data_IF_016006898832
#
_entry.id   IF_016006898832
#
_cell.length_a   1.000
_cell.length_b   1.000
_cell.length_c   1.000
_cell.angle_alpha   90.00
_cell.angle_beta   90.00
_cell.angle_gamma   90.00
#
_symmetry.space_group_name_H-M   'P 1'
#
loop_
_entity.id
_entity.type
_entity.pdbx_description
1 polymer ?
#
# COMPACT_ATOMS: atom_id res chain seq x y z
N UNK A 1 5.80 4.45 -32.48
CA UNK A 1 4.69 4.39 -33.69
C UNK A 1 4.26 2.99 -33.16
N UNK A 2 3.42 3.00 -32.04
CA UNK A 2 2.86 1.81 -31.58
C UNK A 2 1.56 1.12 -32.39
N UNK A 3 1.91 -0.38 -32.94
CA UNK A 3 0.79 -1.08 -33.43
C UNK A 3 0.87 -2.32 -32.55
N UNK A 4 -0.61 -1.94 -32.56
CA UNK A 4 -1.61 -2.65 -30.95
C UNK A 4 -2.34 -3.51 -32.52
N UNK A 5 -2.06 -4.61 -31.82
CA UNK A 5 -2.91 -6.26 -32.02
C UNK A 5 -3.65 -6.40 -31.51
N UNK A 6 -5.12 -6.42 -31.82
CA UNK A 6 -6.27 -7.25 -30.91
C UNK A 6 -6.53 -8.67 -32.02
N UNK A 7 -5.70 -9.50 -30.24
CA UNK A 7 -6.22 -10.88 -30.21
C UNK A 7 -6.98 -10.97 -29.18
N UNK A 8 -7.88 -11.76 -29.28
CA UNK A 8 -9.02 -12.05 -27.72
C UNK A 8 -8.49 -13.02 -27.06
N UNK A 9 -7.09 -12.57 -26.27
CA UNK A 9 -6.97 -13.86 -24.71
C UNK A 9 -5.35 -13.56 -24.59
N UNK A 10 -5.10 -13.01 -23.35
CA UNK A 10 -3.82 -12.96 -23.26
C UNK A 10 -2.33 -11.67 -23.79
N UNK A 11 -2.79 -10.62 -22.52
CA UNK A 11 -1.89 -9.31 -22.91
C UNK A 11 -0.48 -10.41 -22.11
N UNK A 12 0.44 -9.94 -23.01
CA UNK A 12 1.72 -9.73 -22.61
C UNK A 12 2.54 -8.67 -22.83
N UNK A 13 3.14 -7.66 -21.97
CA UNK A 13 3.35 -6.62 -22.32
C UNK A 13 4.86 -6.94 -23.15
N UNK A 14 4.84 -6.07 -24.73
CA UNK A 14 5.94 -5.93 -25.82
C UNK A 14 6.85 -5.04 -24.75
N UNK A 15 7.92 -5.44 -24.47
CA UNK A 15 9.17 -4.65 -23.82
C UNK A 15 9.50 -3.87 -25.07
N UNK A 16 9.84 -2.52 -24.79
CA UNK A 16 10.84 -2.00 -25.62
C UNK A 16 12.47 -2.58 -25.88
N UNK A 17 12.83 -2.38 -27.05
CA UNK A 17 14.10 -2.99 -27.23
C UNK A 17 14.83 -1.91 -26.54
N UNK A 18 15.64 -2.24 -25.35
CA UNK A 18 16.24 -1.48 -25.19
C UNK A 18 17.97 -1.38 -25.99
N UNK A 19 18.18 -0.20 -25.91
CA UNK A 19 19.89 0.25 -26.44
C UNK A 19 20.26 -0.41 -25.80
N UNK A 20 21.68 -0.65 -26.13
CA UNK A 20 22.84 -1.63 -25.27
C UNK A 20 23.92 -0.90 -24.66
N UNK A 21 23.30 0.43 -24.47
CA UNK A 21 24.89 1.48 -23.49
C UNK A 21 24.50 1.16 -22.10
N UNK A 22 23.22 0.57 -21.64
CA UNK A 22 23.24 0.82 -20.07
C UNK A 22 23.60 -0.87 -18.67
N UNK A 23 24.05 -1.74 -19.97
CA UNK A 23 24.20 -2.82 -19.36
C UNK A 23 25.73 -3.32 -18.21
N UNK A 24 26.52 -2.07 -18.42
CA UNK A 24 27.79 -2.20 -17.11
C UNK A 24 27.83 -1.89 -15.89
N UNK A 25 26.80 -1.27 -15.25
CA UNK A 25 26.80 -0.72 -13.75
C UNK A 25 25.93 -2.19 -13.05
N UNK A 26 25.51 -2.93 -13.41
CA UNK A 26 24.79 -4.22 -12.40
C UNK A 26 24.87 -5.84 -12.56
N UNK A 27 26.56 -5.73 -12.66
CA UNK A 27 27.18 -7.20 -12.55
C UNK A 27 26.65 -7.74 -11.62
N UNK A 28 25.46 -8.97 -11.59
CA UNK A 28 25.43 -9.56 -10.39
C UNK A 28 26.61 -10.92 -10.52
N UNK A 29 27.10 -11.18 -9.39
CA UNK A 29 28.13 -12.47 -9.51
C UNK A 29 27.26 -13.82 -10.19
N UNK A 30 27.90 -14.92 -10.72
CA UNK A 30 27.40 -15.63 -11.34
C UNK A 30 27.88 -16.66 -10.22
N UNK A 31 26.63 -17.80 -9.97
CA UNK A 31 26.18 -19.02 -9.52
C UNK A 31 25.69 -18.88 -8.20
N UNK A 32 24.86 -19.34 -7.42
CA UNK A 32 24.47 -20.52 -6.33
C UNK A 32 22.24 -20.83 -7.11
N UNK A 33 23.04 -21.79 -8.33
CA UNK A 33 21.88 -23.50 -8.44
C UNK A 33 20.88 -23.48 -7.26
N UNK A 34 19.81 -23.43 -6.93
CA UNK A 34 18.87 -24.33 -5.93
C UNK A 34 18.41 -25.32 -6.82
N UNK A 35 18.74 -26.13 -6.16
CA UNK A 35 18.89 -28.00 -6.76
C UNK A 35 17.34 -28.03 -5.82
N UNK A 36 16.37 -27.84 -6.24
CA UNK A 36 15.29 -28.82 -5.35
C UNK A 36 15.51 -30.22 -5.25
N UNK A 37 16.01 -30.44 -4.47
CA UNK A 37 16.13 -32.38 -3.88
C UNK A 37 14.69 -32.63 -2.96
N UNK A 38 13.84 -33.25 -4.10
CA UNK A 38 12.61 -34.38 -3.41
C UNK A 38 12.67 -34.61 -2.17
N UNK A 39 11.91 -34.83 -1.14
CA UNK A 39 11.88 -35.58 0.03
C UNK A 39 11.82 -37.05 -0.43
N UNK A 40 12.31 -37.70 0.37
CA UNK A 40 12.51 -39.18 1.31
C UNK A 40 11.20 -38.96 1.76
N UNK A 41 10.22 -39.78 2.58
CA UNK A 41 9.63 -39.60 3.90
C UNK A 41 10.43 -40.95 4.64
N UNK A 42 10.64 -40.87 5.82
CA UNK A 42 10.60 -42.04 7.13
C UNK A 42 11.64 -41.32 7.54
N UNK A 43 10.62 -41.30 9.26
CA UNK A 43 11.21 -41.74 10.22
C UNK A 43 12.22 -41.65 11.21
N UNK A 44 12.18 -41.46 12.64
CA UNK A 44 12.77 -41.57 13.84
C UNK A 44 13.22 -40.38 14.22
N UNK A 45 12.90 -40.01 15.58
CA UNK A 45 13.44 -38.72 16.89
C UNK A 45 15.19 -38.79 16.61
N UNK A 46 15.48 -37.71 17.48
CA UNK A 46 16.57 -37.84 18.31
C UNK A 46 16.55 -36.35 18.83
N UNK A 47 16.46 -36.42 20.24
CA UNK A 47 16.71 -35.03 20.71
C UNK A 47 17.96 -34.03 20.93
N UNK A 48 18.57 -33.00 20.76
CA UNK A 48 19.19 -32.26 20.61
C UNK A 48 19.10 -30.88 19.88
N UNK A 49 19.79 -30.01 21.70
CA UNK A 49 19.08 -28.82 21.47
C UNK A 49 20.52 -28.56 20.62
N UNK A 50 20.25 -27.33 19.87
CA UNK A 50 20.96 -26.77 20.03
C UNK A 50 20.71 -25.40 19.31
N UNK A 51 21.49 -24.42 20.61
CA UNK A 51 21.47 -23.00 21.11
C UNK A 51 21.37 -21.92 19.95
N UNK A 52 20.74 -21.52 19.56
CA UNK A 52 20.80 -20.01 18.31
C UNK A 52 21.08 -18.84 18.91
N UNK A 53 22.11 -18.23 18.99
CA UNK A 53 22.49 -16.71 19.33
C UNK A 53 22.54 -15.77 18.85
N UNK A 54 21.28 -14.96 19.39
CA UNK A 54 20.73 -13.87 18.70
C UNK A 54 21.37 -13.07 19.53
N UNK A 55 22.41 -11.94 19.03
CA UNK A 55 22.55 -10.89 20.31
C UNK A 55 21.48 -9.54 19.70
N UNK A 56 20.59 -9.19 20.55
CA UNK A 56 20.34 -8.40 21.12
C UNK A 56 20.63 -7.42 22.05
N UNK A 57 21.45 -6.71 21.48
CA UNK A 57 21.55 -5.38 22.74
C UNK A 57 20.55 -4.35 23.16
N UNK A 58 19.86 -4.55 23.91
CA UNK A 58 18.79 -3.63 24.00
C UNK A 58 19.07 -3.36 25.33
N UNK A 59 19.12 -2.29 26.29
CA UNK A 59 19.33 -1.78 27.39
C UNK A 59 18.13 -1.72 28.23
N UNK A 60 17.16 -1.76 28.28
CA UNK A 60 15.91 -1.23 28.60
C UNK A 60 14.93 -2.53 29.35
N UNK A 61 15.29 -3.65 29.48
CA UNK A 61 14.71 -4.53 30.35
C UNK A 61 15.23 -5.09 31.55
N UNK A 62 15.18 -4.49 32.68
CA UNK A 62 15.21 -4.89 33.85
C UNK A 62 13.87 -5.31 34.60
N UNK A 63 13.50 -6.42 34.35
CA UNK A 63 12.39 -6.89 35.40
C UNK A 63 12.61 -8.56 36.11
N UNK A 64 13.07 -8.61 37.46
CA UNK A 64 12.85 -9.29 37.75
C UNK A 64 12.65 -11.00 37.94
N UNK A 65 13.72 -11.60 38.08
CA UNK A 65 13.28 -13.18 38.25
C UNK A 65 12.49 -13.43 39.12
N UNK A 66 11.33 -14.18 38.97
CA UNK A 66 10.07 -14.94 39.83
C UNK A 66 10.13 -16.24 39.57
N UNK A 67 10.69 -16.96 40.23
CA UNK A 67 10.82 -18.81 39.90
C UNK A 67 8.98 -18.75 40.45
N UNK A 68 8.41 -19.57 39.93
CA UNK A 68 7.80 -19.98 40.43
C UNK A 68 7.53 -21.72 39.64
N UNK A 69 7.61 -22.56 40.52
CA UNK A 69 7.32 -23.84 40.27
C UNK A 69 6.49 -24.44 39.44
N UNK A 70 6.79 -25.32 38.50
CA UNK A 70 5.31 -25.87 37.53
C UNK A 70 4.76 -26.75 38.56
N UNK A 71 3.74 -26.72 38.66
CA UNK A 71 2.55 -27.62 39.00
C UNK A 71 1.82 -28.34 38.15
N UNK A 72 1.73 -29.50 37.88
CA UNK A 72 1.20 -30.15 36.34
C UNK A 72 -0.01 -30.82 36.88
N UNK A 73 -0.48 -30.27 37.79
CA UNK A 73 -2.09 -30.81 38.51
C UNK A 73 -3.13 -29.70 39.08
N UNK A 74 -3.35 -28.78 37.85
CA UNK A 74 -4.58 -27.66 38.36
C UNK A 74 -5.23 -27.66 36.99
N UNK A 75 -6.43 -28.52 36.62
CA UNK A 75 -6.93 -28.60 35.78
C UNK A 75 -8.17 -27.58 36.32
N UNK A 76 -9.13 -26.66 36.02
CA UNK A 76 -9.86 -25.74 36.42
C UNK A 76 -9.61 -24.61 36.85
N UNK A 77 -9.26 -23.70 36.29
CA UNK A 77 -9.99 -22.16 36.53
C UNK A 77 -10.11 -21.28 35.19
N UNK A 78 -11.54 -21.54 34.97
CA UNK A 78 -11.80 -20.49 34.38
C UNK A 78 -11.50 -19.06 34.65
N UNK A 79 -10.29 -18.90 33.94
CA UNK A 79 -9.77 -17.61 34.15
C UNK A 79 -10.85 -16.72 33.09
N UNK A 80 -12.55 -16.22 33.43
CA UNK A 80 -12.86 -15.13 32.80
C UNK A 80 -12.26 -14.32 32.55
N UNK A 81 -11.78 -13.98 31.26
CA UNK A 81 -11.30 -12.97 30.67
C UNK A 81 -12.74 -11.52 30.64
N UNK A 82 -12.73 -11.00 32.45
CA UNK A 82 -12.74 -9.63 32.21
C UNK A 82 -12.60 -8.93 31.15
N UNK A 83 -13.24 -8.34 30.46
CA UNK A 83 -12.90 -7.05 29.75
C UNK A 83 -11.63 -6.31 29.81
N UNK A 84 -10.09 -6.78 28.91
CA UNK A 84 -9.05 -6.01 29.17
C UNK A 84 -9.98 -5.36 27.60
N UNK A 85 -10.09 -4.15 27.02
CA UNK A 85 -10.38 -3.21 25.73
C UNK A 85 -9.27 -3.97 25.20
N UNK A 86 -9.37 -4.78 23.89
CA UNK A 86 -8.41 -5.21 22.95
C UNK A 86 -7.95 -3.08 22.52
N UNK A 87 -6.71 -3.55 22.54
CA UNK A 87 -5.74 -2.35 22.36
C UNK A 87 -6.19 -1.70 21.39
N UNK A 88 -6.86 -2.79 20.00
CA UNK A 88 -7.30 -2.36 18.59
C UNK A 88 -8.45 -1.67 18.67
N UNK A 89 -9.21 -1.06 19.30
CA UNK A 89 -10.36 -0.43 19.13
C UNK A 89 -10.54 0.73 19.64
N UNK A 90 -8.93 1.56 19.92
CA UNK A 90 -9.34 3.21 19.65
C UNK A 90 -9.28 3.24 18.33
N UNK A 91 -10.42 3.74 17.86
CA UNK A 91 -11.06 4.30 16.92
C UNK A 91 -9.60 4.95 16.22
N UNK A 92 -8.36 5.03 15.24
CA UNK A 92 -7.76 6.13 15.12
C UNK A 92 -8.43 7.15 14.32
N UNK A 93 -7.69 8.29 15.18
CA UNK A 93 -8.10 9.56 14.03
C UNK A 93 -7.43 10.04 12.58
N UNK A 94 -7.80 10.16 11.86
CA UNK A 94 -7.75 10.42 10.37
C UNK A 94 -7.44 11.52 10.50
N UNK A 95 -5.73 11.80 10.42
CA UNK A 95 -4.69 12.87 10.05
C UNK A 95 -3.12 11.99 9.48
N UNK A 96 -2.25 13.19 9.74
CA UNK A 96 -0.86 12.68 8.93
C UNK A 96 -0.16 12.35 9.97
N UNK A 97 0.46 10.97 10.20
CA UNK A 97 0.95 10.32 11.13
C UNK A 97 2.51 10.76 10.79
N UNK A 98 3.14 11.15 9.71
CA UNK A 98 4.26 11.06 9.41
C UNK A 98 5.08 11.63 9.96
N UNK A 99 6.39 11.78 10.07
CA UNK A 99 7.36 10.25 9.56
C UNK A 99 7.02 9.13 10.45
N UNK A 100 6.65 9.89 11.56
CA UNK A 100 6.70 8.45 12.89
C UNK A 100 6.30 7.24 12.29
N UNK A 101 6.48 5.95 12.68
CA UNK A 101 6.35 4.71 12.26
C UNK A 101 4.89 4.17 12.79
N UNK A 102 4.21 3.78 11.65
CA UNK A 102 2.60 3.97 11.57
C UNK A 102 2.28 2.56 11.64
N UNK A 103 1.23 1.98 12.44
CA UNK A 103 0.89 0.79 11.91
C UNK A 103 -0.75 0.59 11.82
N UNK A 104 -1.69 0.41 10.60
CA UNK A 104 -2.79 0.67 10.63
C UNK A 104 -3.75 0.20 9.78
N UNK A 105 -4.94 -0.20 9.77
CA UNK A 105 -5.78 -1.09 8.77
C UNK A 105 -6.23 0.17 7.90
N UNK A 106 -5.84 -0.26 6.96
CA UNK A 106 -5.83 0.95 5.76
C UNK A 106 -7.11 0.53 4.74
N UNK A 107 -7.38 -0.11 4.68
CA UNK A 107 -8.48 -0.38 4.24
C UNK A 107 -9.78 -0.02 4.89
N UNK A 108 -9.72 -0.58 6.29
CA UNK A 108 -10.87 0.22 7.49
C UNK A 108 -10.68 1.95 7.20
N UNK A 109 -9.62 2.58 7.35
CA UNK A 109 -9.19 3.82 7.31
C UNK A 109 -9.25 4.27 6.17
N UNK A 110 -9.31 3.98 4.89
CA UNK A 110 -10.19 4.40 3.64
C UNK A 110 -11.62 4.34 3.48
N UNK A 111 -12.13 3.33 3.64
CA UNK A 111 -13.61 3.23 4.09
C UNK A 111 -14.17 4.48 5.04
N UNK A 112 -13.69 4.67 5.77
CA UNK A 112 -13.71 5.69 7.10
C UNK A 112 -14.15 6.99 6.78
N UNK A 113 -12.85 7.05 6.06
CA UNK A 113 -12.44 8.35 5.22
C UNK A 113 -13.22 8.90 4.56
N UNK A 114 -14.29 10.36 4.28
CA UNK A 114 -15.15 11.37 4.27
C UNK A 114 -14.43 12.31 3.69
N UNK A 115 -13.57 12.46 3.47
CA UNK A 115 -12.53 13.71 3.02
C UNK A 115 -12.60 13.24 1.61
N UNK A 116 -12.36 14.36 0.71
CA UNK A 116 -11.83 14.23 -0.67
C UNK A 116 -10.48 13.46 -0.86
N UNK A 117 -9.78 14.69 -0.23
CA UNK A 117 -8.40 13.74 -0.21
C UNK A 117 -7.86 14.24 1.66
N UNK A 118 -7.73 13.40 2.06
CA UNK A 118 -6.40 13.38 3.73
C UNK A 118 -5.19 12.32 3.37
N UNK A 119 -4.37 13.59 3.65
CA UNK A 119 -3.09 13.05 3.98
C UNK A 119 -2.67 12.47 5.23
N UNK A 120 -2.73 10.55 4.88
CA UNK A 120 -2.69 9.61 6.44
C UNK A 120 -0.98 9.99 6.84
N UNK A 121 -0.05 9.62 5.58
CA UNK A 121 1.07 9.72 6.62
C UNK A 121 2.29 10.50 5.17
N UNK A 122 3.12 11.12 6.06
CA UNK A 122 4.17 11.63 5.10
C UNK A 122 5.72 11.12 5.29
N UNK A 123 6.51 10.26 4.56
CA UNK A 123 7.87 10.35 4.58
C UNK A 123 8.52 11.11 3.79
N UNK A 124 9.99 10.66 4.10
CA UNK A 124 11.11 11.34 3.14
C UNK A 124 10.50 10.75 1.89
N UNK A 125 10.65 9.86 1.41
CA UNK A 125 10.69 9.04 0.05
C UNK A 125 8.92 8.62 -0.40
N UNK A 126 8.12 8.66 0.33
CA UNK A 126 6.71 8.31 -0.12
C UNK A 126 5.54 9.04 0.63
N UNK A 127 4.61 9.27 0.26
CA UNK A 127 3.33 9.97 1.06
C UNK A 127 1.86 8.68 0.54
N UNK A 128 1.49 8.66 1.82
CA UNK A 128 -0.11 8.33 1.84
C UNK A 128 -1.06 9.05 1.92
N UNK A 129 -1.94 8.99 0.73
CA UNK A 129 -3.33 10.01 1.41
C UNK A 129 -4.80 9.03 1.01
N UNK A 130 -5.54 8.90 1.69
CA UNK A 130 -6.95 8.57 1.28
C UNK A 130 -7.62 9.41 0.61
N UNK A 131 -9.14 8.63 -0.15
CA UNK A 131 -9.55 9.50 -1.03
C UNK A 131 -10.75 8.66 -0.70
N UNK A 132 -12.06 9.93 -0.99
CA UNK A 132 -13.73 9.58 -1.08
C UNK A 132 -13.99 10.39 -1.99
N UNK A 133 -14.28 9.74 -3.67
CA UNK A 133 -15.27 10.44 -4.33
C UNK A 133 -16.86 10.07 -4.22
N UNK A 134 -17.46 11.05 -4.57
CA UNK A 134 -19.02 10.97 -4.22
C UNK A 134 -19.26 10.52 -5.62
N UNK A 135 -20.69 9.30 -5.87
CA UNK A 135 -21.21 9.24 -6.93
C UNK A 135 -21.11 10.43 -8.43
N UNK A 136 -20.59 10.03 -9.35
CA UNK A 136 -20.39 11.35 -10.45
C UNK A 136 -18.67 11.99 -10.44
N UNK A 137 -18.57 11.89 -9.04
CA UNK A 137 -17.43 12.91 -9.00
C UNK A 137 -15.58 11.85 -9.31
N UNK A 138 -15.12 12.84 -9.50
CA UNK A 138 -13.70 12.30 -10.55
C UNK A 138 -12.51 13.28 -9.45
N UNK A 139 -11.29 12.72 -9.88
CA UNK A 139 -9.96 13.46 -9.08
C UNK A 139 -9.49 15.06 -9.69
N UNK A 140 -9.97 14.78 -10.82
CA UNK A 140 -9.48 15.91 -12.04
C UNK A 140 -8.68 15.46 -12.77
N UNK A 141 -8.79 15.47 -14.34
CA UNK A 141 -7.52 14.74 -15.08
C UNK A 141 -5.97 15.80 -14.59
N UNK A 142 -5.24 15.11 -14.08
CA UNK A 142 -3.82 15.47 -13.56
C UNK A 142 -2.61 14.63 -14.14
N UNK A 143 -1.56 15.77 -13.81
CA UNK A 143 -0.08 14.92 -14.53
C UNK A 143 0.88 15.03 -12.94
N UNK A 144 1.77 13.98 -12.43
CA UNK A 144 2.95 13.97 -11.90
C UNK A 144 4.21 14.00 -12.51
N UNK A 145 4.44 15.21 -12.80
CA UNK A 145 6.03 14.75 -13.81
C UNK A 145 7.16 14.13 -13.43
N UNK A 146 6.73 13.89 -12.03
CA UNK A 146 8.46 13.22 -11.45
C UNK A 146 7.89 12.48 -10.17
N UNK A 147 6.70 12.21 -9.94
CA UNK A 147 6.46 11.34 -8.92
C UNK A 147 5.32 10.43 -9.68
N UNK A 148 6.13 9.04 -9.23
CA UNK A 148 4.80 7.70 -9.37
C UNK A 148 4.16 7.79 -8.03
N UNK A 149 3.16 7.35 -8.85
CA UNK A 149 1.53 7.08 -8.00
C UNK A 149 1.43 5.42 -8.37
N UNK A 150 1.16 4.86 -6.71
CA UNK A 150 0.02 3.74 -6.48
C UNK A 150 -1.07 3.87 -6.14
N UNK A 151 -2.26 3.73 -7.00
CA UNK A 151 -3.38 3.91 -6.14
C UNK A 151 -4.13 2.54 -5.80
N UNK A 152 -4.70 2.49 -5.06
CA UNK A 152 -5.88 1.04 -4.66
C UNK A 152 -7.43 1.71 -4.18
N UNK A 153 -8.43 0.83 -4.90
CA UNK A 153 -9.48 0.83 -4.65
C UNK A 153 -9.79 -0.02 -3.71
N UNK A 154 -10.44 0.52 -2.07
CA UNK A 154 -11.23 -0.27 -1.17
C UNK A 154 -12.54 -0.56 -1.46
N UNK A 155 -13.66 0.25 -1.75
CA UNK A 155 -14.67 0.20 -1.81
C UNK A 155 -15.38 0.97 -2.88
N UNK A 156 -16.01 0.46 -3.78
CA UNK A 156 -16.85 1.23 -4.86
C UNK A 156 -16.37 0.39 -6.29
N UNK A 157 -17.03 1.55 -7.28
CA UNK A 157 -16.66 1.10 -8.31
C UNK A 157 -16.61 2.30 -9.21
N UNK A 158 -15.43 2.43 -10.50
CA UNK A 158 -15.06 3.52 -11.34
C UNK A 158 -14.58 3.27 -12.33
N UNK A 159 -14.34 4.20 -12.67
CA UNK A 159 -13.57 4.21 -14.60
C UNK A 159 -12.26 4.72 -13.57
N UNK A 160 -10.73 4.26 -14.40
CA UNK A 160 -9.45 4.91 -14.71
C UNK A 160 -9.22 5.28 -16.00
N UNK A 161 -8.78 6.63 -16.04
CA UNK A 161 -8.28 6.53 -17.89
C UNK A 161 -7.06 7.26 -17.47
N UNK A 162 -5.92 6.80 -18.66
CA UNK A 162 -4.79 7.35 -18.69
C UNK A 162 -3.83 7.63 -20.44
N UNK A 163 -3.36 8.03 -20.39
CA UNK A 163 -2.71 8.61 -21.49
C UNK A 163 -1.51 9.39 -21.59
N UNK A 164 -1.05 9.78 -22.44
CA UNK A 164 0.19 10.80 -22.73
C UNK A 164 -0.12 12.26 -22.54
N UNK A 165 -1.06 12.79 -22.78
CA UNK A 165 -2.24 14.32 -22.71
C UNK A 165 -3.36 13.90 -21.96
N UNK A 166 -3.53 15.22 -21.74
CA UNK A 166 -4.81 15.46 -20.93
C UNK A 166 -6.07 15.30 -21.61
N UNK A 167 -5.79 15.35 -23.26
CA UNK A 167 -6.81 15.28 -24.05
C UNK A 167 -6.29 14.17 -24.97
N UNK A 168 -5.97 13.09 -24.56
CA UNK A 168 -5.80 11.55 -24.64
C UNK A 168 -5.25 10.65 -24.15
N UNK A 169 -6.05 10.27 -23.36
CA UNK A 169 -6.17 9.69 -22.27
C UNK A 169 -6.81 8.14 -22.98
N UNK A 170 -5.86 7.12 -23.53
CA UNK A 170 -6.54 5.86 -24.37
C UNK A 170 -6.62 5.13 -23.81
N UNK A 171 -5.78 4.94 -22.54
CA UNK A 171 -5.62 3.51 -21.65
C UNK A 171 -7.16 3.65 -20.68
N UNK A 172 -8.32 3.10 -20.85
CA UNK A 172 -9.42 2.87 -19.78
C UNK A 172 -10.06 1.68 -19.43
N UNK A 173 -10.14 1.40 -18.01
CA UNK A 173 -10.59 0.42 -17.27
C UNK A 173 -11.47 0.70 -16.22
N UNK A 174 -12.20 -0.22 -15.87
CA UNK A 174 -13.33 -0.21 -15.26
C UNK A 174 -12.63 -0.42 -13.79
N UNK A 175 -12.96 0.18 -12.47
CA UNK A 175 -12.73 -0.47 -11.30
C UNK A 175 -13.60 -1.16 -10.00
N UNK A 176 -13.07 -1.59 -9.67
CA UNK A 176 -14.18 -2.50 -8.41
C UNK A 176 -13.09 -2.40 -7.32
N UNK A 177 -13.72 -2.66 -6.13
CA UNK A 177 -12.90 -3.06 -4.81
C UNK A 177 -12.11 -4.32 -4.98
N UNK A 178 -10.64 -3.99 -4.87
CA UNK A 178 -9.58 -4.39 -4.53
C UNK A 178 -8.12 -4.26 -5.78
N UNK A 179 -9.26 -3.21 -6.98
CA UNK A 179 -8.21 -2.82 -8.52
C UNK A 179 -7.18 -1.67 -7.78
N UNK A 180 -5.83 -2.18 -8.24
CA UNK A 180 -4.72 -1.57 -8.11
C UNK A 180 -4.29 -0.66 -9.74
N UNK A 181 -4.10 0.76 -9.46
CA UNK A 181 -3.33 1.55 -10.45
C UNK A 181 -1.90 1.47 -10.43
N UNK A 182 -0.98 1.79 -11.14
CA UNK A 182 0.26 1.66 -11.21
C UNK A 182 0.52 3.32 -12.12
N UNK A 183 0.84 4.35 -11.65
CA UNK A 183 0.42 5.68 -12.67
C UNK A 183 2.10 6.23 -12.60
N UNK A 184 3.03 5.65 -13.83
CA UNK A 184 4.50 6.56 -13.97
C UNK A 184 4.30 7.73 -14.02
N UNK A 185 5.28 7.98 -13.26
CA UNK A 185 6.04 9.59 -13.39
C UNK A 185 5.28 10.62 -15.05
N UNK A 186 4.79 11.00 -15.28
CA UNK A 186 4.76 11.98 -16.65
C UNK A 186 3.37 11.19 -16.99
N UNK A 187 2.59 10.41 -16.42
CA UNK A 187 1.27 9.99 -16.82
C UNK A 187 0.27 11.03 -16.57
N UNK A 188 -0.62 11.51 -17.54
CA UNK A 188 -1.82 11.64 -17.42
C UNK A 188 -2.91 10.86 -17.09
N UNK A 189 -3.86 11.33 -16.02
CA UNK A 189 -4.58 10.10 -15.65
C UNK A 189 -6.07 10.75 -14.89
N UNK A 190 -7.25 10.34 -15.11
CA UNK A 190 -8.03 10.65 -14.22
C UNK A 190 -8.76 9.35 -13.42
N UNK A 191 -9.45 9.23 -12.35
CA UNK A 191 -10.65 8.16 -11.32
C UNK A 191 -11.76 8.80 -11.68
N UNK A 192 -13.08 8.32 -12.05
CA UNK A 192 -14.15 8.76 -12.14
C UNK A 192 -14.94 7.66 -11.09
N UNK A 193 -15.95 8.09 -10.17
CA UNK A 193 -16.95 7.25 -9.69
C UNK A 193 -17.46 6.96 -10.76
N UNK A 194 -18.12 5.87 -11.42
CA UNK A 194 -19.15 5.54 -11.92
C UNK A 194 -20.18 4.67 -11.29
N UNK A 195 -20.31 4.26 -9.85
CA UNK A 195 -20.93 3.70 -8.91
C UNK A 195 -22.01 4.55 -8.09
N UNK A 196 -22.78 3.94 -7.54
CA UNK A 196 -23.87 4.65 -6.82
C UNK A 196 -23.43 4.98 -5.72
N UNK A 197 -22.21 4.83 -4.57
CA UNK A 197 -22.16 4.79 -3.41
C UNK A 197 -20.60 5.50 -3.95
N UNK A 198 -19.87 6.07 -2.36
CA UNK A 198 -18.72 6.70 -2.32
C UNK A 198 -17.64 5.63 -2.87
N UNK A 199 -17.08 6.09 -3.55
CA UNK A 199 -15.15 5.48 -4.28
C UNK A 199 -14.21 5.71 -3.09
N UNK A 200 -14.29 4.84 -2.55
CA UNK A 200 -13.23 4.70 -1.61
C UNK A 200 -11.73 4.00 -1.95
N UNK A 201 -10.57 4.76 -1.99
CA UNK A 201 -9.68 4.68 -2.31
C UNK A 201 -8.02 5.27 -1.81
N UNK A 202 -7.23 4.78 -1.44
CA UNK A 202 -5.70 5.18 -0.83
C UNK A 202 -4.79 4.83 -1.51
N UNK A 203 -3.68 6.33 -2.04
CA UNK A 203 -2.95 6.63 -3.17
C UNK A 203 -1.54 6.65 -2.21
N UNK A 204 -0.28 5.68 -3.17
CA UNK A 204 0.95 5.88 -2.63
C UNK A 204 2.16 6.82 -3.34
N UNK A 205 2.24 8.23 -3.45
CA UNK A 205 3.37 8.69 -4.02
C UNK A 205 4.34 8.84 -3.94
N UNK A 206 5.39 8.62 -4.13
CA UNK A 206 7.01 8.23 -4.69
C UNK A 206 7.35 9.26 -5.45
N UNK A 207 8.28 10.43 -5.36
CA UNK A 207 8.17 11.02 -3.88
C UNK A 207 6.61 12.00 -3.11
N UNK A 208 6.67 12.25 -1.90
CA UNK A 208 5.49 13.07 -1.57
C UNK A 208 5.17 13.95 -2.63
N UNK A 209 3.92 14.21 -2.64
CA UNK A 209 3.12 15.16 -3.41
C UNK A 209 2.50 16.20 -3.11
N UNK A 210 1.61 15.77 -2.59
CA UNK A 210 1.42 17.12 -1.06
C UNK A 210 1.78 17.40 0.30
N UNK A 211 1.46 19.42 0.46
CA UNK A 211 1.92 19.46 1.88
C UNK A 211 1.48 18.56 2.92
N UNK A 212 2.39 18.12 3.74
CA UNK A 212 1.99 17.51 5.12
C UNK A 212 0.61 17.99 5.71
N UNK A 213 0.02 17.23 5.98
CA UNK A 213 -1.39 17.42 6.49
C UNK A 213 -2.38 18.03 6.06
N UNK A 214 -2.22 18.32 4.64
CA UNK A 214 -3.61 18.09 3.54
C UNK A 214 -4.40 17.52 4.23
N UNK A 215 -5.38 18.14 4.24
CA UNK A 215 -6.98 17.76 4.15
C UNK A 215 -7.66 18.31 3.30
N UNK A 216 -8.65 17.99 1.90
CA UNK A 216 -9.67 18.58 1.62
C UNK A 216 -10.84 18.07 1.24
N UNK A 217 -11.90 18.86 2.57
CA UNK A 217 -13.11 17.64 2.56
C UNK A 217 -13.44 17.84 1.12
N UNK A 218 -13.56 18.53 0.36
CA UNK A 218 -14.47 18.60 -1.15
C UNK A 218 -13.73 18.52 -2.23
N UNK A 219 -13.68 18.38 -3.62
CA UNK A 219 -13.55 18.47 -4.58
C UNK A 219 -13.06 19.84 -4.59
N UNK A 220 -13.63 20.92 -4.68
CA UNK A 220 -13.40 22.59 -4.41
C UNK A 220 -12.51 23.06 -3.56
N UNK A 221 -12.48 22.38 -2.60
CA UNK A 221 -10.91 22.50 -1.87
C UNK A 221 -10.28 22.53 -2.10
N UNK A 222 -9.79 21.23 -2.66
CA UNK A 222 -8.34 20.49 -3.44
C UNK A 222 -8.14 21.80 -4.97
N UNK A 223 -8.85 22.06 -5.38
CA UNK A 223 -9.13 23.32 -6.80
C UNK A 223 -8.45 24.51 -6.39
N UNK A 224 -9.23 24.96 -5.34
CA UNK A 224 -8.62 26.03 -4.64
C UNK A 224 -7.23 26.10 -4.10
N UNK A 225 -7.02 25.00 -3.53
CA UNK A 225 -6.13 24.97 -3.40
C UNK A 225 -4.54 24.69 -4.22
N UNK A 226 -4.86 24.09 -5.04
CA UNK A 226 -3.67 23.91 -6.99
C UNK A 226 -3.80 25.58 -7.13
N UNK A 227 -5.16 26.40 -7.03
CA UNK A 227 -5.08 27.56 -7.76
C UNK A 227 -3.91 28.86 -6.99
N UNK A 228 -3.98 28.54 -5.49
CA UNK A 228 -2.68 28.71 -4.83
C UNK A 228 -1.36 28.74 -4.93
N UNK A 229 -0.92 27.88 -5.32
CA UNK A 229 0.08 27.03 -5.46
C UNK A 229 1.23 27.39 -6.82
N UNK A 230 0.39 27.96 -7.75
CA UNK A 230 0.58 28.47 -9.23
C UNK A 230 0.79 29.84 -9.59
#
# INVERSE_FOLDING_TARGET
>A
MYQAYTDNTNFYPITPQMDNDYADEYRMPPNNYWHYHQRPQHFHGFHGMYPMPFYFNNPFFHMGYMNQFYNPYNWGHHYRQENMPSPMNQQLELKDYGPMPLIINIEESAERNTNFRLVLWTGTHLQVTLMSLNPGEDIGTEVHPNVDQFIRVEEGQGISQMGSSKNNLTLQRNLEDGSAIMVPAGTWHNITNTGVKPLKLYSIYAPPNHPKGTIHKTKADAEASEMNLG
#
